data_IF_003988036587
#
_entry.id   IF_003988036587
#
_cell.length_a   1.000
_cell.length_b   1.000
_cell.length_c   1.000
_cell.angle_alpha   90.00
_cell.angle_beta   90.00
_cell.angle_gamma   90.00
#
_symmetry.space_group_name_H-M   'P 1'
#
loop_
_entity.id
_entity.type
_entity.pdbx_description
1 polymer ?
#
# COMPACT_ATOMS: atom_id res chain seq x y z
N UNK A 1 -10.44 36.02 -58.90
CA UNK A 1 -11.15 35.86 -57.27
C UNK A 1 -11.65 34.13 -57.10
N UNK A 2 -12.49 33.58 -57.93
CA UNK A 2 -12.69 32.01 -57.18
C UNK A 2 -12.15 31.26 -56.84
N UNK A 3 -10.57 31.19 -57.28
CA UNK A 3 -9.76 29.86 -56.90
C UNK A 3 -8.91 30.22 -55.21
N UNK A 4 -9.23 31.62 -54.59
CA UNK A 4 -8.96 31.74 -53.06
C UNK A 4 -10.04 31.22 -52.10
N UNK A 5 -11.52 31.30 -52.69
CA UNK A 5 -12.40 30.79 -51.69
C UNK A 5 -12.26 29.38 -51.64
N UNK A 6 -12.15 28.32 -52.83
CA UNK A 6 -12.32 27.19 -52.94
C UNK A 6 -11.22 26.09 -52.10
N UNK A 7 -9.72 27.23 -52.02
CA UNK A 7 -8.63 26.68 -50.95
C UNK A 7 -9.26 27.09 -49.79
N UNK A 8 -9.71 28.10 -49.27
CA UNK A 8 -10.46 28.13 -47.67
C UNK A 8 -11.02 27.32 -47.52
N UNK A 9 -12.27 27.17 -48.53
CA UNK A 9 -13.16 26.59 -47.47
C UNK A 9 -12.72 24.64 -47.43
N UNK A 10 -11.76 24.19 -48.52
CA UNK A 10 -10.90 23.02 -48.42
C UNK A 10 -10.06 22.63 -47.22
N UNK A 11 -9.56 23.67 -46.97
CA UNK A 11 -8.68 23.78 -45.81
C UNK A 11 -9.84 24.28 -44.44
N UNK A 12 -10.72 24.52 -44.24
CA UNK A 12 -11.99 24.51 -43.36
C UNK A 12 -12.45 23.06 -43.20
N UNK A 13 -12.92 22.10 -44.35
CA UNK A 13 -13.68 21.31 -44.66
C UNK A 13 -12.24 20.25 -43.85
N UNK A 14 -11.05 20.32 -44.30
CA UNK A 14 -9.64 18.98 -43.78
C UNK A 14 -9.91 19.36 -41.85
N UNK A 15 -9.74 20.69 -41.59
CA UNK A 15 -9.84 20.90 -40.12
C UNK A 15 -10.95 20.61 -39.12
N UNK A 16 -12.45 20.53 -40.18
CA UNK A 16 -13.16 20.25 -39.44
C UNK A 16 -13.32 18.59 -39.65
N UNK A 17 -12.57 17.77 -40.43
CA UNK A 17 -12.30 16.36 -40.67
C UNK A 17 -11.54 15.80 -39.74
N UNK A 18 -9.97 16.89 -39.67
CA UNK A 18 -9.38 16.19 -38.38
C UNK A 18 -10.16 16.55 -36.95
N UNK A 19 -10.84 17.63 -36.79
CA UNK A 19 -11.50 17.43 -35.77
C UNK A 19 -12.68 16.48 -35.31
N UNK A 20 -12.90 15.85 -36.21
CA UNK A 20 -13.36 14.54 -35.37
C UNK A 20 -12.64 12.99 -35.36
N UNK A 21 -11.41 13.40 -35.68
CA UNK A 21 -10.13 12.39 -35.13
C UNK A 21 -10.58 11.60 -36.33
N UNK A 22 -10.20 10.52 -36.02
CA UNK A 22 -9.68 8.98 -36.74
C UNK A 22 -11.30 8.66 -37.29
N UNK A 23 -11.16 8.16 -38.21
CA UNK A 23 -12.56 7.07 -38.58
C UNK A 23 -12.67 5.95 -37.54
N UNK A 24 -13.82 5.55 -37.43
CA UNK A 24 -13.77 4.50 -36.72
C UNK A 24 -15.19 3.40 -36.80
N UNK A 25 -15.75 3.73 -38.36
CA UNK A 25 -16.99 2.97 -38.68
C UNK A 25 -16.86 1.37 -39.14
N UNK A 26 -15.42 1.20 -39.48
CA UNK A 26 -15.69 -0.66 -39.64
C UNK A 26 -14.51 -0.94 -38.27
N UNK A 27 -15.05 -2.39 -37.76
CA UNK A 27 -14.64 -3.32 -37.45
C UNK A 27 -12.68 -3.29 -36.78
N UNK A 28 -12.39 -3.02 -37.84
CA UNK A 28 -10.86 -3.09 -38.37
C UNK A 28 -10.10 -1.36 -37.92
N UNK A 29 -11.34 -0.58 -38.58
CA UNK A 29 -10.82 1.04 -38.23
C UNK A 29 -11.19 1.41 -36.66
N UNK A 30 -11.96 0.86 -35.48
CA UNK A 30 -12.08 0.81 -34.19
C UNK A 30 -11.21 0.19 -33.47
N UNK A 31 -10.44 -1.41 -33.92
CA UNK A 31 -9.46 -2.22 -33.66
C UNK A 31 -8.17 -1.29 -33.39
N UNK A 32 -7.77 -0.64 -34.71
CA UNK A 32 -6.68 -0.28 -34.55
C UNK A 32 -6.62 1.50 -33.76
N UNK A 33 -7.73 1.91 -33.72
CA UNK A 33 -7.51 3.08 -32.61
C UNK A 33 -7.79 2.28 -31.41
N UNK A 34 -8.53 1.70 -30.75
CA UNK A 34 -8.14 1.34 -29.24
C UNK A 34 -6.95 0.59 -29.19
N UNK A 35 -5.75 -0.04 -30.50
CA UNK A 35 -4.50 -0.62 -30.07
C UNK A 35 -3.48 0.89 -29.88
N UNK A 36 -4.03 2.06 -30.43
CA UNK A 36 -3.44 3.42 -30.20
C UNK A 36 -3.81 3.78 -28.55
N UNK A 37 -4.42 4.03 -28.26
CA UNK A 37 -5.15 3.84 -26.69
C UNK A 37 -4.15 2.88 -26.01
N UNK A 38 -4.52 1.61 -26.29
CA UNK A 38 -3.67 0.96 -25.38
C UNK A 38 -2.16 1.11 -25.36
N UNK A 39 -1.56 1.82 -26.74
CA UNK A 39 -0.16 1.90 -26.60
C UNK A 39 0.16 3.03 -26.37
N UNK A 40 -0.65 3.91 -25.66
CA UNK A 40 -0.58 5.33 -24.93
C UNK A 40 -0.58 4.89 -23.74
N UNK A 41 -1.57 3.84 -22.76
CA UNK A 41 -1.59 3.68 -21.96
C UNK A 41 -0.86 2.51 -20.96
N UNK A 42 -0.03 2.03 -22.07
CA UNK A 42 0.78 1.08 -21.55
C UNK A 42 2.13 1.74 -21.35
N UNK A 43 2.68 2.87 -22.54
CA UNK A 43 3.32 4.10 -22.21
C UNK A 43 3.63 4.81 -20.82
N UNK A 44 2.32 5.07 -20.50
CA UNK A 44 2.32 5.89 -19.24
C UNK A 44 2.45 4.65 -18.01
N UNK A 45 1.66 3.30 -18.07
CA UNK A 45 2.30 2.38 -17.31
C UNK A 45 3.25 2.27 -16.98
N UNK A 46 4.45 2.23 -18.02
CA UNK A 46 5.70 1.88 -17.81
C UNK A 46 6.86 3.04 -17.39
N UNK A 47 6.63 4.11 -17.44
CA UNK A 47 6.85 5.06 -17.18
C UNK A 47 6.53 5.38 -15.17
N UNK A 48 5.12 5.21 -15.17
CA UNK A 48 4.63 5.24 -14.02
C UNK A 48 5.54 4.17 -13.11
N UNK A 49 5.57 2.84 -13.15
CA UNK A 49 6.37 2.00 -12.45
C UNK A 49 7.34 1.55 -12.62
N UNK A 50 8.69 2.57 -13.66
CA UNK A 50 10.11 3.08 -13.62
C UNK A 50 10.34 4.07 -12.83
N UNK A 51 9.25 5.22 -12.57
CA UNK A 51 9.26 6.36 -11.87
C UNK A 51 10.11 7.43 -12.78
N UNK A 52 9.69 7.34 -14.31
CA UNK A 52 10.25 7.92 -15.27
C UNK A 52 9.28 9.04 -15.05
N UNK A 53 8.99 10.13 -14.43
CA UNK A 53 7.85 10.99 -14.38
C UNK A 53 8.38 12.72 -15.14
N UNK A 54 9.31 12.66 -15.49
CA UNK A 54 10.01 13.94 -16.54
C UNK A 54 9.55 13.01 -18.11
N UNK A 55 9.05 12.12 -18.22
CA UNK A 55 8.87 11.94 -19.72
C UNK A 55 7.74 12.72 -20.31
N UNK A 56 6.36 13.24 -19.27
CA UNK A 56 5.09 13.61 -19.68
C UNK A 56 4.67 14.34 -18.34
N UNK A 57 4.37 15.80 -18.86
CA UNK A 57 3.54 16.75 -17.97
C UNK A 57 2.67 16.33 -17.40
N UNK A 58 1.58 15.16 -18.23
CA UNK A 58 0.53 14.76 -17.13
C UNK A 58 0.87 13.93 -15.78
N UNK A 59 2.41 13.74 -15.70
CA UNK A 59 2.80 13.16 -14.03
C UNK A 59 2.75 14.41 -12.92
N UNK A 60 2.74 15.48 -13.69
CA UNK A 60 2.60 16.79 -12.94
C UNK A 60 1.37 17.90 -12.51
N UNK A 61 0.51 16.93 -13.28
CA UNK A 61 -0.93 17.36 -13.49
C UNK A 61 -2.02 16.26 -12.75
N UNK A 62 -1.15 15.50 -12.71
CA UNK A 62 -1.96 13.86 -12.28
C UNK A 62 -1.34 13.22 -11.36
N UNK A 63 -1.03 13.48 -10.08
CA UNK A 63 -0.14 13.28 -9.21
C UNK A 63 -0.91 11.66 -8.63
N UNK A 64 -1.82 11.20 -9.18
CA UNK A 64 -2.28 9.76 -8.94
C UNK A 64 -1.83 8.73 -10.21
N UNK A 65 -0.88 9.19 -11.17
CA UNK A 65 0.26 8.75 -12.01
C UNK A 65 1.61 8.46 -11.78
N UNK A 66 1.65 8.44 -10.50
CA UNK A 66 2.58 8.71 -10.12
C UNK A 66 2.87 7.30 -8.91
N UNK A 67 2.28 6.37 -9.64
CA UNK A 67 1.93 4.67 -9.41
C UNK A 67 2.88 4.23 -7.73
N UNK A 68 3.93 3.47 -8.98
CA UNK A 68 5.30 3.35 -8.05
C UNK A 68 5.82 4.50 -6.81
N UNK A 69 5.05 5.36 -6.62
CA UNK A 69 5.45 6.32 -5.62
C UNK A 69 4.66 6.05 -4.82
N UNK A 70 3.34 6.36 -5.13
CA UNK A 70 2.22 5.79 -4.14
C UNK A 70 1.99 5.00 -3.29
N UNK A 71 2.42 3.55 -3.68
CA UNK A 71 2.72 2.26 -3.26
C UNK A 71 3.93 2.38 -2.64
N UNK A 72 4.97 2.60 -2.69
CA UNK A 72 6.04 2.84 -1.67
C UNK A 72 6.15 3.52 -0.78
N UNK A 73 5.30 4.66 -0.25
CA UNK A 73 5.31 5.27 0.49
C UNK A 73 3.71 4.54 1.24
N UNK A 74 3.26 4.11 0.67
CA UNK A 74 1.33 3.38 1.53
C UNK A 74 2.45 2.28 1.92
N UNK A 75 3.63 1.27 1.54
CA UNK A 75 4.10 0.20 1.90
C UNK A 75 4.73 0.47 3.68
N UNK A 76 5.49 2.18 2.84
CA UNK A 76 6.70 2.63 4.20
C UNK A 76 5.59 2.53 5.30
N UNK A 77 4.30 3.47 4.92
CA UNK A 77 2.90 3.68 6.20
C UNK A 77 2.56 2.40 7.00
N UNK A 78 2.24 1.25 5.76
CA UNK A 78 1.93 0.26 6.71
C UNK A 78 2.81 -0.50 7.39
N UNK A 79 3.85 -0.64 7.04
CA UNK A 79 5.09 -0.92 8.04
C UNK A 79 5.26 -0.55 9.86
N UNK A 80 5.09 0.67 9.28
CA UNK A 80 4.96 1.67 10.69
C UNK A 80 3.46 1.66 11.68
N UNK A 81 2.54 1.40 10.79
CA UNK A 81 1.57 1.32 11.66
C UNK A 81 1.29 -0.25 12.03
N UNK A 82 2.24 -0.98 11.15
CA UNK A 82 1.65 -2.48 11.81
C UNK A 82 3.02 -3.13 13.06
N UNK A 83 4.43 -1.86 13.09
CA UNK A 83 5.09 -1.77 13.98
C UNK A 83 4.57 -1.28 15.53
N UNK A 84 4.10 -0.12 14.95
CA UNK A 84 3.54 0.81 16.03
C UNK A 84 2.05 0.58 17.12
N UNK A 85 1.39 -0.44 15.89
CA UNK A 85 -0.01 -0.64 16.26
C UNK A 85 -0.71 -1.69 15.83
N UNK A 86 0.13 -2.79 15.37
CA UNK A 86 -0.28 -4.18 15.52
C UNK A 86 -0.47 -5.18 16.84
N UNK A 87 0.33 -4.65 17.71
CA UNK A 87 0.15 -5.49 19.06
C UNK A 87 -1.25 -4.77 19.62
N UNK A 88 -1.54 -6.03 20.24
CA UNK A 88 -2.78 -5.39 21.64
C UNK A 88 -2.60 -4.99 23.00
N UNK A 89 -0.94 -5.54 23.39
CA UNK A 89 -0.26 -4.63 24.31
C UNK A 89 0.95 -4.29 23.89
N UNK A 90 1.74 -2.96 24.30
CA UNK A 90 2.97 -3.34 24.35
C UNK A 90 3.86 -3.88 25.00
N UNK A 91 5.00 -4.42 24.44
CA UNK A 91 5.83 -5.11 25.23
C UNK A 91 6.78 -4.16 25.76
N UNK A 92 6.95 -4.35 26.92
CA UNK A 92 8.18 -4.17 28.33
C UNK A 92 9.24 -3.65 27.75
N UNK A 93 9.28 -2.42 27.37
CA UNK A 93 10.84 -1.88 27.03
C UNK A 93 12.02 -2.41 27.78
N UNK A 94 12.72 -2.31 27.80
CA UNK A 94 14.06 -2.49 28.39
C UNK A 94 14.89 -2.00 27.78
N UNK A 95 15.16 -0.71 27.53
CA UNK A 95 16.54 0.50 27.56
C UNK A 95 16.93 0.47 26.13
N UNK A 96 16.49 -0.49 25.42
CA UNK A 96 17.56 -0.53 24.11
C UNK A 96 16.18 -1.54 23.17
N UNK A 97 15.38 -1.38 23.00
CA UNK A 97 14.42 -1.47 22.07
C UNK A 97 15.17 -0.79 20.60
N UNK A 98 16.17 -1.45 19.97
CA UNK A 98 17.15 -1.04 18.76
C UNK A 98 15.97 -1.51 17.32
N UNK A 99 15.24 -0.70 17.27
CA UNK A 99 14.41 -0.87 16.04
C UNK A 99 15.26 -0.58 14.62
N UNK A 100 16.26 0.32 14.95
CA UNK A 100 17.15 0.92 14.20
C UNK A 100 18.98 0.02 14.67
N UNK A 101 18.79 -1.01 14.39
CA UNK A 101 20.54 -1.69 14.34
C UNK A 101 20.57 -2.26 12.53
N UNK A 102 21.42 -1.30 12.01
CA UNK A 102 21.95 -1.05 10.90
C UNK A 102 22.00 -2.29 9.87
N UNK A 103 21.96 -1.15 8.42
CA UNK A 103 22.45 -1.77 7.29
C UNK A 103 23.61 -1.67 7.14
N UNK A 104 24.36 -2.71 6.89
CA UNK A 104 26.21 -2.76 6.29
C UNK A 104 25.83 -1.87 5.27
N UNK A 105 26.25 -0.45 5.66
CA UNK A 105 27.14 0.27 4.99
C UNK A 105 26.72 0.61 2.84
N UNK A 106 25.85 1.29 2.82
CA UNK A 106 26.17 1.75 1.75
C UNK A 106 25.62 3.15 1.84
N UNK A 107 26.46 4.43 1.71
CA UNK A 107 26.38 5.78 1.75
C UNK A 107 25.70 6.37 0.53
N UNK A 108 24.03 6.50 0.51
CA UNK A 108 24.04 7.36 -0.58
C UNK A 108 22.98 8.62 -0.25
N UNK A 109 23.89 9.69 -0.20
CA UNK A 109 23.11 11.40 0.00
C UNK A 109 22.01 11.31 -0.93
N UNK A 110 21.11 11.64 0.17
CA UNK A 110 20.11 12.93 -0.57
C UNK A 110 20.14 14.26 -0.05
N UNK A 111 19.80 14.84 -0.87
CA UNK A 111 20.12 16.44 -0.88
C UNK A 111 19.26 17.39 0.20
N UNK A 112 19.41 18.29 0.76
CA UNK A 112 18.62 19.39 1.51
C UNK A 112 17.86 19.79 0.40
N UNK A 113 16.36 19.95 0.83
CA UNK A 113 15.65 20.37 0.08
C UNK A 113 15.13 21.42 0.95
N UNK A 114 16.00 22.77 0.68
CA UNK A 114 15.69 24.43 1.05
C UNK A 114 14.42 24.97 0.54
N UNK A 115 13.65 24.98 0.95
CA UNK A 115 12.53 26.16 0.82
C UNK A 115 11.78 26.95 2.04
N UNK A 116 11.96 27.98 2.49
CA UNK A 116 12.06 28.60 4.10
C UNK A 116 10.28 29.27 3.72
N UNK A 117 10.13 29.29 4.96
CA UNK A 117 8.63 30.58 5.53
C UNK A 117 8.71 30.70 6.72
N UNK A 118 9.51 32.08 7.10
CA UNK A 118 9.33 32.48 8.18
C UNK A 118 7.65 33.13 8.47
N UNK A 119 7.30 32.71 10.00
CA UNK A 119 6.19 33.38 10.31
C UNK A 119 6.13 33.02 11.95
N UNK A 120 6.72 34.19 12.70
CA UNK A 120 5.55 34.48 14.10
C UNK A 120 5.70 33.67 15.65
N UNK A 121 7.00 34.16 16.21
CA UNK A 121 6.34 34.44 17.37
C UNK A 121 5.40 34.90 18.36
N UNK A 122 4.50 33.82 18.99
CA UNK A 122 3.99 34.63 19.93
C UNK A 122 3.45 33.55 20.78
N UNK A 123 3.46 34.18 22.17
CA UNK A 123 3.47 33.10 23.19
C UNK A 123 1.80 33.44 23.99
N UNK A 124 1.14 31.92 24.27
CA UNK A 124 0.71 31.93 25.62
C UNK A 124 -1.39 33.06 25.52
N UNK A 125 -1.99 31.73 25.01
CA UNK A 125 -3.37 31.75 26.47
C UNK A 125 -4.07 30.63 26.20
N UNK A 126 -4.70 30.00 27.39
CA UNK A 126 -5.13 29.27 28.22
C UNK A 126 -6.43 28.25 27.39
N UNK A 127 -6.57 26.94 27.70
CA UNK A 127 -7.78 26.30 28.07
C UNK A 127 -9.24 26.22 26.79
N UNK A 128 -9.72 25.16 26.55
CA UNK A 128 -10.39 24.08 27.01
C UNK A 128 -10.77 23.23 25.75
N UNK A 129 -11.43 21.89 26.30
CA UNK A 129 -11.99 21.15 25.52
C UNK A 129 -11.65 20.50 24.30
N UNK A 130 -11.34 19.43 24.44
CA UNK A 130 -11.84 18.27 23.38
C UNK A 130 -11.30 16.76 24.01
N UNK A 131 -12.15 16.27 25.15
CA UNK A 131 -12.41 14.55 25.01
C UNK A 131 -13.42 14.75 23.79
N UNK A 132 -13.30 13.50 23.01
CA UNK A 132 -13.41 12.97 21.70
C UNK A 132 -12.66 12.60 20.62
N UNK A 133 -11.46 12.22 20.15
CA UNK A 133 -11.13 11.89 18.92
C UNK A 133 -9.97 10.43 19.54
N UNK A 134 -10.76 9.17 19.83
CA UNK A 134 -9.52 8.32 20.26
C UNK A 134 -9.92 7.45 18.62
N UNK A 135 -9.60 7.89 17.93
CA UNK A 135 -9.15 6.89 16.15
C UNK A 135 -8.93 7.33 15.23
N UNK A 136 -8.06 6.11 14.68
CA UNK A 136 -6.71 6.03 13.66
C UNK A 136 -8.29 5.35 12.03
N UNK A 137 -8.31 6.54 11.04
CA UNK A 137 -9.18 5.51 10.34
C UNK A 137 -7.41 4.32 9.79
N UNK A 138 -8.58 3.57 9.39
CA UNK A 138 -7.86 2.35 8.38
C UNK A 138 -7.77 2.18 7.43
N UNK A 139 -8.12 3.69 6.27
CA UNK A 139 -7.62 3.73 4.97
C UNK A 139 -7.27 5.47 4.90
N UNK A 140 -6.44 5.42 4.06
CA UNK A 140 -6.13 6.81 3.57
C UNK A 140 -6.55 7.47 2.89
N UNK A 141 -7.03 6.68 1.39
CA UNK A 141 -7.23 7.25 0.52
C UNK A 141 -8.95 6.90 0.48
N UNK A 142 -9.30 8.44 -0.20
CA UNK A 142 -10.89 8.59 -0.39
C UNK A 142 -11.37 7.30 -1.49
N UNK A 143 -12.58 6.71 -1.12
CA UNK A 143 -13.10 5.04 -2.02
C UNK A 143 -13.50 5.80 -3.28
N UNK A 144 -12.88 5.58 -4.22
CA UNK A 144 -13.79 4.91 -5.64
C UNK A 144 -14.88 4.61 -5.82
N UNK A 145 -16.11 5.55 -6.19
CA UNK A 145 -17.80 5.00 -5.98
C UNK A 145 -17.33 3.21 -6.52
N UNK A 146 -16.90 3.61 -8.18
CA UNK A 146 -16.68 2.33 -9.00
C UNK A 146 -16.65 0.78 -8.43
N UNK A 147 -15.76 0.94 -7.07
CA UNK A 147 -15.07 -0.43 -6.36
C UNK A 147 -15.57 -0.11 -4.78
N UNK A 148 -16.89 0.46 -4.71
CA UNK A 148 -17.19 0.17 -3.29
C UNK A 148 -17.58 -1.09 -2.46
N UNK A 149 -18.17 -1.26 -3.83
CA UNK A 149 -19.21 -3.14 -3.12
C UNK A 149 -17.69 -3.96 -2.90
N UNK A 150 -16.57 -3.90 -3.03
CA UNK A 150 -15.40 -4.85 -2.94
C UNK A 150 -14.39 -4.40 -1.75
N UNK A 151 -14.22 -3.09 -1.55
CA UNK A 151 -13.55 -2.51 -0.36
C UNK A 151 -13.96 -2.76 1.05
N UNK A 152 -13.33 -3.25 2.08
CA UNK A 152 -14.15 -3.17 3.32
C UNK A 152 -14.35 -1.91 4.31
N UNK A 153 -15.18 -2.01 4.97
CA UNK A 153 -15.75 -0.87 5.90
C UNK A 153 -14.35 -0.91 6.65
N UNK A 154 -14.53 0.89 6.76
CA UNK A 154 -13.32 1.52 7.66
C UNK A 154 -13.95 1.22 9.02
N UNK A 155 -13.69 0.23 9.50
CA UNK A 155 -13.52 0.05 11.57
C UNK A 155 -12.20 0.55 12.07
N UNK A 156 -12.47 1.10 13.10
CA UNK A 156 -11.55 1.83 13.73
C UNK A 156 -10.81 0.79 15.03
N UNK A 157 -9.35 1.02 14.66
CA UNK A 157 -8.18 0.76 15.38
C UNK A 157 -8.06 0.68 17.08
N UNK A 158 -8.82 0.19 17.92
CA UNK A 158 -8.23 0.26 19.49
C UNK A 158 -6.49 0.65 19.40
N UNK A 159 -6.16 1.78 20.48
CA UNK A 159 -4.95 2.08 21.02
C UNK A 159 -4.31 0.49 21.60
N UNK A 160 -2.99 0.62 21.58
CA UNK A 160 -2.26 -0.28 22.23
C UNK A 160 -2.62 -0.31 23.77
N UNK A 161 -2.89 -1.39 24.53
CA UNK A 161 -2.54 -1.23 25.86
C UNK A 161 -1.14 -1.45 26.58
N UNK A 162 -0.20 -0.07 27.06
CA UNK A 162 0.84 -0.13 27.59
C UNK A 162 0.94 -0.66 28.98
N UNK A 163 0.55 -0.90 29.31
CA UNK A 163 0.43 -1.71 30.87
C UNK A 163 -0.26 -3.62 31.10
N UNK A 164 0.38 -4.44 32.05
CA UNK A 164 -0.51 -5.21 32.39
C UNK A 164 -0.36 -6.33 30.87
N UNK A 165 0.96 -6.33 30.28
CA UNK A 165 1.40 -7.39 29.33
C UNK A 165 1.44 -8.80 30.06
N UNK A 166 2.17 -8.42 31.12
CA UNK A 166 2.63 -9.74 32.05
C UNK A 166 1.72 -10.54 33.00
N UNK A 167 0.35 -9.49 33.51
CA UNK A 167 -0.70 -10.31 34.26
C UNK A 167 -1.57 -10.69 33.43
N UNK A 168 -2.09 -9.99 32.01
CA UNK A 168 -2.66 -11.00 31.00
C UNK A 168 -1.69 -11.96 30.52
N UNK A 169 -0.49 -12.34 30.03
CA UNK A 169 -0.47 -13.83 29.55
C UNK A 169 -0.23 -14.48 31.19
N UNK A 170 -0.49 -13.50 32.39
CA UNK A 170 -0.37 -14.68 33.42
C UNK A 170 -1.44 -15.76 33.52
N UNK A 171 -3.00 -14.55 33.19
CA UNK A 171 -3.69 -14.44 33.41
C UNK A 171 -4.62 -16.00 32.43
N UNK A 172 -3.55 -15.61 31.04
CA UNK A 172 -3.88 -16.61 30.00
C UNK A 172 -3.11 -18.29 29.83
N UNK A 173 -2.30 -18.36 31.24
CA UNK A 173 -1.07 -18.98 31.06
C UNK A 173 -2.33 -19.54 32.51
N UNK A 174 -2.66 -19.06 33.34
CA UNK A 174 -3.67 -19.66 34.42
C UNK A 174 -4.97 -20.75 33.87
N UNK A 175 -5.94 -20.11 33.02
CA UNK A 175 -6.38 -20.30 32.06
C UNK A 175 -6.13 -21.62 31.35
N UNK A 176 -5.12 -22.05 30.44
CA UNK A 176 -4.15 -22.87 29.69
C UNK A 176 -3.79 -23.91 30.06
N UNK A 177 -2.89 -23.65 31.26
CA UNK A 177 -2.31 -24.41 32.11
C UNK A 177 -2.56 -26.53 32.45
N UNK A 178 -1.72 -26.90 31.83
CA UNK A 178 -2.02 -28.53 32.10
C UNK A 178 -1.55 -28.98 33.51
N UNK A 179 -0.87 -30.29 33.28
CA UNK A 179 0.16 -30.73 34.45
C UNK A 179 1.63 -30.76 33.79
N UNK A 180 1.90 -29.71 33.52
CA UNK A 180 3.14 -29.19 33.33
C UNK A 180 4.30 -29.07 34.49
N UNK A 181 5.72 -29.69 34.16
CA UNK A 181 6.28 -29.61 35.76
C UNK A 181 7.58 -28.16 35.34
N UNK A 182 6.90 -26.81 36.26
CA UNK A 182 7.71 -25.90 35.82
C UNK A 182 7.98 -25.33 34.34
N UNK A 183 7.12 -25.65 33.31
CA UNK A 183 7.52 -25.29 32.01
C UNK A 183 6.41 -24.58 31.65
N UNK A 184 5.70 -25.04 30.57
CA UNK A 184 4.16 -24.22 29.64
C UNK A 184 4.29 -25.31 28.29
N UNK A 185 2.88 -25.65 28.06
CA UNK A 185 3.08 -26.20 27.00
C UNK A 185 2.46 -25.48 25.45
N UNK A 186 3.68 -25.74 24.22
CA UNK A 186 3.92 -24.60 23.23
C UNK A 186 2.54 -24.40 22.80
N UNK A 187 1.79 -24.95 22.91
CA UNK A 187 -0.12 -24.62 22.54
C UNK A 187 -0.33 -22.88 23.10
N UNK A 188 0.23 -22.46 24.41
CA UNK A 188 0.29 -21.47 24.88
C UNK A 188 0.89 -20.60 23.88
N UNK A 189 1.52 -20.38 23.31
CA UNK A 189 2.50 -19.55 22.20
C UNK A 189 1.53 -18.86 20.91
N UNK A 190 1.01 -20.08 20.18
CA UNK A 190 -0.24 -19.77 19.50
C UNK A 190 -0.98 -18.95 19.65
N UNK A 191 -1.88 -19.47 20.56
CA UNK A 191 -2.35 -18.62 22.01
C UNK A 191 -2.10 -16.77 21.83
N UNK A 192 -1.17 -17.14 22.74
CA UNK A 192 -0.86 -15.48 22.90
C UNK A 192 -0.36 -14.79 21.73
N UNK A 193 0.20 -15.07 20.76
CA UNK A 193 0.34 -14.47 19.54
C UNK A 193 -0.91 -14.20 18.62
N UNK A 194 -2.13 -15.37 18.53
CA UNK A 194 -3.18 -14.96 17.66
C UNK A 194 -4.05 -13.98 18.77
N UNK A 195 -3.98 -13.93 20.08
CA UNK A 195 -4.26 -12.73 20.68
C UNK A 195 -3.50 -11.36 20.46
N UNK A 196 -2.07 -11.09 20.44
CA UNK A 196 -1.50 -10.19 20.43
C UNK A 196 -1.26 -9.52 19.33
N UNK A 197 -1.37 -10.08 18.07
CA UNK A 197 -1.55 -10.29 16.54
C UNK A 197 -3.04 -9.79 16.70
N UNK A 198 -4.19 -9.28 17.24
CA UNK A 198 -4.78 -9.05 16.47
C UNK A 198 -5.49 -8.37 16.04
N UNK A 199 -5.00 -7.42 15.93
CA UNK A 199 -4.97 -5.74 14.88
C UNK A 199 -4.17 -5.72 13.60
N UNK A 200 -3.75 -7.18 13.22
CA UNK A 200 -2.94 -7.07 11.97
C UNK A 200 -4.12 -7.24 10.85
N UNK A 201 -5.27 -8.14 11.28
CA UNK A 201 -6.22 -8.19 10.24
C UNK A 201 -6.69 -6.58 9.44
N UNK A 202 -7.20 -6.25 11.08
CA UNK A 202 -7.56 -4.70 10.54
C UNK A 202 -6.18 -3.68 9.85
N UNK A 203 -5.20 -4.09 9.80
CA UNK A 203 -4.02 -2.97 9.07
C UNK A 203 -4.12 -3.54 7.64
N UNK A 204 -3.92 -5.16 7.81
CA UNK A 204 -3.88 -5.52 6.06
C UNK A 204 -5.00 -4.99 5.69
N UNK A 205 -6.08 -5.72 6.00
CA UNK A 205 -7.08 -5.34 4.79
C UNK A 205 -7.36 -3.82 4.54
N UNK A 206 -7.15 -2.61 5.64
CA UNK A 206 -7.27 -1.30 5.25
C UNK A 206 -5.77 -0.77 4.42
N UNK A 207 -4.49 -1.18 4.59
CA UNK A 207 -3.79 -1.59 3.03
C UNK A 207 -4.26 -2.00 2.14
N UNK A 208 -4.47 -3.10 2.57
CA UNK A 208 -4.21 -3.66 0.84
C UNK A 208 -5.71 -2.59 0.14
N UNK A 209 -6.63 -2.53 0.66
CA UNK A 209 -8.10 -1.63 -0.11
C UNK A 209 -7.45 -0.27 -0.46
N UNK A 210 -6.78 0.10 0.62
CA UNK A 210 -5.81 1.75 -0.17
C UNK A 210 -4.67 1.05 -1.28
N UNK A 211 -3.97 0.21 -1.40
CA UNK A 211 -3.32 -0.13 -2.58
C UNK A 211 -4.16 -0.47 -3.96
N UNK A 212 -5.38 -0.97 -3.50
CA UNK A 212 -6.52 -1.19 -4.97
C UNK A 212 -6.92 -0.02 -5.32
N UNK A 213 -7.40 0.79 -4.36
CA UNK A 213 -7.73 2.50 -4.91
C UNK A 213 -6.62 2.81 -5.04
N UNK A 214 -5.44 2.84 -4.93
CA UNK A 214 -4.57 3.27 -5.53
C UNK A 214 -4.11 3.18 -7.41
N UNK A 215 -4.34 1.65 -7.53
CA UNK A 215 -4.04 1.28 -8.88
C UNK A 215 -5.20 1.35 -9.96
N UNK A 216 -6.55 1.33 -9.02
CA UNK A 216 -7.76 2.16 -9.66
C UNK A 216 -7.52 3.31 -10.07
N UNK A 217 -7.10 4.39 -9.49
CA UNK A 217 -7.43 5.62 -10.04
C UNK A 217 -6.23 5.62 -10.66
N UNK A 218 -5.02 5.15 -10.35
CA UNK A 218 -3.84 4.95 -11.68
C UNK A 218 -4.72 4.94 -13.13
N UNK A 219 -5.53 3.34 -13.16
CA UNK A 219 -5.87 3.28 -14.55
C UNK A 219 -7.02 4.12 -15.24
N UNK A 220 -7.93 4.53 -14.25
CA UNK A 220 -8.85 5.29 -14.73
C UNK A 220 -8.18 6.60 -15.16
N UNK A 221 -7.45 7.23 -14.44
CA UNK A 221 -6.36 8.23 -14.94
C UNK A 221 -5.56 8.15 -16.19
N UNK A 222 -4.95 6.99 -16.43
CA UNK A 222 -4.31 6.78 -17.58
C UNK A 222 -4.99 6.59 -18.54
N UNK A 223 -6.06 5.42 -18.07
CA UNK A 223 -7.24 5.89 -19.20
C UNK A 223 -8.04 7.07 -19.98
N UNK A 224 -8.24 8.01 -18.82
CA UNK A 224 -8.93 9.73 -19.15
C UNK A 224 -7.63 10.06 -19.86
N UNK A 225 -6.30 10.07 -19.58
CA UNK A 225 -5.21 10.84 -20.43
C UNK A 225 -5.24 10.27 -22.00
N UNK A 226 -5.45 8.73 -22.08
CA UNK A 226 -5.06 7.97 -23.29
C UNK A 226 -5.98 8.27 -24.72
N UNK A 227 -7.10 8.67 -23.98
CA UNK A 227 -8.76 8.66 -24.61
C UNK A 227 -9.02 9.92 -24.59
N UNK A 228 -8.62 10.62 -25.89
CA UNK A 228 -9.87 12.34 -25.11
C UNK A 228 -11.38 12.39 -25.09
N UNK A 229 -11.64 11.25 -25.86
CA UNK A 229 -13.41 11.08 -25.22
C UNK A 229 -13.96 10.19 -24.01
N UNK A 230 -14.78 11.19 -23.38
CA UNK A 230 -15.19 10.48 -21.99
C UNK A 230 -16.08 9.31 -22.31
N UNK A 231 -17.10 9.13 -23.49
CA UNK A 231 -17.78 8.20 -23.37
C UNK A 231 -17.13 6.76 -23.68
N UNK A 232 -15.90 6.86 -24.23
CA UNK A 232 -15.06 6.15 -24.49
C UNK A 232 -14.15 5.48 -23.63
N UNK A 233 -13.84 6.24 -23.15
CA UNK A 233 -13.27 6.05 -21.53
C UNK A 233 -14.03 4.94 -20.85
N UNK A 234 -15.46 5.63 -20.29
CA UNK A 234 -16.18 5.13 -19.44
C UNK A 234 -16.56 3.84 -20.31
N UNK A 235 -17.06 3.32 -21.71
CA UNK A 235 -17.22 2.10 -22.42
C UNK A 235 -15.94 1.21 -21.64
N UNK A 236 -14.44 1.83 -22.26
CA UNK A 236 -13.81 0.76 -21.74
C UNK A 236 -13.57 0.47 -20.51
N UNK A 237 -13.72 1.18 -19.16
CA UNK A 237 -13.82 1.38 -18.44
C UNK A 237 -14.40 0.20 -17.71
N UNK A 238 -16.16 0.41 -18.16
CA UNK A 238 -16.95 -0.60 -17.72
C UNK A 238 -16.69 -2.61 -18.26
N UNK A 239 -15.63 -2.56 -19.31
CA UNK A 239 -15.65 -3.41 -20.07
C UNK A 239 -14.31 -4.28 -19.50
N UNK A 240 -13.35 -3.29 -18.98
CA UNK A 240 -12.66 -3.63 -17.65
C UNK A 240 -12.85 -4.09 -16.36
N UNK A 241 -13.85 -3.54 -15.90
CA UNK A 241 -14.23 -3.86 -14.53
C UNK A 241 -14.43 -5.20 -14.41
N UNK A 242 -15.00 -6.02 -14.66
CA UNK A 242 -15.05 -7.77 -14.15
C UNK A 242 -13.88 -8.44 -13.89
N UNK A 243 -12.78 -8.26 -14.72
CA UNK A 243 -11.37 -8.24 -14.50
C UNK A 243 -10.56 -7.56 -14.18
N UNK A 244 -10.92 -6.17 -13.89
CA UNK A 244 -10.34 -5.61 -12.60
C UNK A 244 -11.01 -6.62 -10.98
N UNK A 245 -11.94 -6.39 -10.81
CA UNK A 245 -12.75 -6.64 -9.82
C UNK A 245 -11.95 -8.00 -8.99
N UNK A 246 -11.95 -8.98 -10.27
CA UNK A 246 -11.42 -10.61 -10.44
C UNK A 246 -9.76 -10.50 -9.42
N UNK A 247 -8.81 -9.61 -10.26
CA UNK A 247 -7.66 -9.58 -9.78
C UNK A 247 -7.57 -8.51 -8.44
N UNK A 248 -8.24 -7.51 -7.95
CA UNK A 248 -8.51 -7.84 -6.30
C UNK A 248 -9.02 -8.02 -5.57
N UNK A 249 -9.71 -8.56 -5.98
CA UNK A 249 -10.15 -9.99 -4.85
C UNK A 249 -9.18 -11.16 -4.94
N UNK A 250 -8.09 -11.68 -6.12
CA UNK A 250 -7.05 -12.30 -5.78
C UNK A 250 -5.97 -12.02 -4.75
N UNK A 251 -5.93 -10.31 -5.13
CA UNK A 251 -5.32 -9.60 -3.70
C UNK A 251 -6.07 -9.81 -2.15
N UNK A 252 -7.21 -9.35 -2.17
CA UNK A 252 -7.89 -9.60 -0.85
C UNK A 252 -7.64 -11.17 -0.11
N UNK A 253 -8.03 -12.33 -1.20
CA UNK A 253 -7.83 -13.52 -1.02
C UNK A 253 -6.27 -13.90 -0.49
N UNK A 254 -5.19 -13.42 -1.08
CA UNK A 254 -3.84 -13.52 -0.85
C UNK A 254 -3.88 -12.99 0.57
N UNK A 255 -4.11 -11.60 1.10
CA UNK A 255 -3.89 -11.31 2.27
C UNK A 255 -4.50 -11.82 3.47
N UNK A 256 -5.49 -11.97 2.79
CA UNK A 256 -6.68 -13.55 4.11
C UNK A 256 -5.57 -15.05 4.13
N UNK A 257 -5.01 -15.24 3.12
CA UNK A 257 -4.56 -16.54 3.61
C UNK A 257 -2.77 -16.27 4.38
N UNK A 258 -2.02 -14.83 3.84
CA UNK A 258 -0.79 -14.70 4.88
C UNK A 258 -1.52 -14.39 6.56
N UNK A 259 -2.75 -13.72 6.49
CA UNK A 259 -3.14 -13.38 8.09
C UNK A 259 -3.40 -14.84 8.60
N UNK A 260 -4.22 -16.10 7.97
CA UNK A 260 -4.13 -17.36 7.91
C UNK A 260 -3.17 -18.24 8.63
N UNK A 261 -2.08 -17.93 7.60
CA UNK A 261 -0.11 -18.36 8.12
C UNK A 261 0.26 -18.06 9.55
N UNK A 262 0.27 -16.82 9.29
CA UNK A 262 0.42 -16.19 10.76
C UNK A 262 0.07 -16.43 11.79
N UNK A 263 -1.29 -16.14 11.53
CA UNK A 263 -1.93 -16.48 13.31
C UNK A 263 -2.59 -17.37 13.65
N UNK A 264 -2.82 -18.26 12.64
CA UNK A 264 -3.75 -19.52 13.18
C UNK A 264 -3.25 -20.82 13.27
N UNK A 265 -1.53 -20.86 12.52
CA UNK A 265 -0.67 -21.83 12.76
C UNK A 265 0.30 -21.66 13.58
N UNK A 266 0.77 -23.08 13.54
CA UNK A 266 1.65 -22.65 14.58
C UNK A 266 3.23 -21.92 14.63
N UNK A 267 3.59 -21.42 15.54
CA UNK A 267 4.46 -20.73 15.61
C UNK A 267 5.93 -21.27 15.60
N UNK A 268 6.14 -20.71 14.21
CA UNK A 268 7.73 -21.64 13.53
C UNK A 268 8.55 -20.23 13.08
N UNK A 269 9.80 -20.76 13.77
CA UNK A 269 11.31 -19.35 13.33
C UNK A 269 12.05 -20.64 12.82
N UNK A 270 12.50 -20.27 11.60
CA UNK A 270 13.79 -20.87 11.37
C UNK A 270 14.39 -19.69 11.59
N UNK A 271 14.46 -18.29 11.88
CA UNK A 271 15.22 -17.76 11.60
C UNK A 271 16.33 -17.31 12.65
N UNK A 272 17.75 -17.32 12.34
CA UNK A 272 18.90 -17.17 13.57
C UNK A 272 18.64 -15.90 14.60
N UNK A 273 18.12 -15.18 14.36
CA UNK A 273 17.98 -14.31 15.01
C UNK A 273 17.02 -13.98 16.22
N UNK A 274 16.29 -15.23 16.80
CA UNK A 274 15.25 -15.71 17.14
C UNK A 274 15.73 -15.78 18.37
N UNK A 275 16.82 -16.84 18.77
CA UNK A 275 17.78 -16.90 19.75
C UNK A 275 18.60 -15.81 20.29
N UNK A 276 19.33 -14.65 19.39
CA UNK A 276 20.06 -13.43 19.75
C UNK A 276 18.88 -12.74 20.20
N UNK A 277 17.39 -12.64 20.07
CA UNK A 277 16.29 -11.75 20.40
C UNK A 277 16.15 -12.26 21.75
N UNK A 278 15.96 -13.67 22.38
CA UNK A 278 15.52 -14.27 23.32
C UNK A 278 16.66 -13.91 24.33
N UNK A 279 17.86 -13.99 23.76
CA UNK A 279 19.34 -14.01 24.98
C UNK A 279 18.83 -12.29 25.77
N UNK A 280 19.34 -11.69 24.22
CA UNK A 280 19.15 -10.33 24.63
C UNK A 280 17.70 -9.64 25.68
N UNK A 281 16.76 -9.84 25.15
CA UNK A 281 15.30 -9.93 26.49
C UNK A 281 15.73 -10.62 27.38
N UNK A 282 15.88 -11.40 27.97
CA UNK A 282 16.58 -12.14 29.10
C UNK A 282 17.26 -11.20 29.94
N UNK A 283 18.62 -11.03 29.46
CA UNK A 283 19.90 -10.07 29.92
C UNK A 283 19.33 -8.87 30.34
N UNK A 284 18.20 -7.88 29.59
CA UNK A 284 17.54 -6.75 29.42
C UNK A 284 17.21 -6.91 30.42
N UNK A 285 16.33 -7.81 31.07
CA UNK A 285 15.32 -8.21 31.87
C UNK A 285 16.34 -8.20 33.27
N UNK A 286 17.31 -8.77 33.63
CA UNK A 286 17.92 -9.34 34.75
C UNK A 286 18.51 -8.03 35.15
N UNK A 287 19.35 -7.41 33.92
CA UNK A 287 19.95 -5.84 34.08
C UNK A 287 19.26 -5.02 34.79
N UNK A 288 17.59 -4.95 34.47
CA UNK A 288 16.55 -3.97 34.83
C UNK A 288 16.36 -4.56 36.32
N UNK A 289 16.41 -5.73 36.55
CA UNK A 289 16.09 -6.09 37.95
C UNK A 289 17.37 -5.65 38.61
N UNK A 290 18.67 -5.66 38.40
CA UNK A 290 19.96 -5.67 39.19
C UNK A 290 20.26 -3.88 39.03
N UNK A 291 19.35 -3.20 38.39
CA UNK A 291 19.84 -2.11 38.42
C UNK A 291 18.38 -0.94 39.46
N UNK A 292 17.52 -1.93 39.91
CA UNK A 292 16.64 -1.49 41.15
C UNK A 292 17.59 -1.66 42.21
N UNK A 293 18.57 -2.56 42.24
CA UNK A 293 19.39 -2.81 43.46
C UNK A 293 20.93 -2.16 43.57
N UNK A 294 21.06 -0.99 42.75
CA UNK A 294 22.25 -0.55 42.32
C UNK A 294 22.65 0.30 43.55
N UNK A 295 23.14 1.07 44.13
CA UNK A 295 23.81 1.92 44.90
C UNK A 295 25.26 2.48 44.41
N UNK A 296 25.43 4.05 44.23
CA UNK A 296 26.27 4.68 43.64
C UNK A 296 27.45 4.77 44.62
N UNK A 297 28.71 4.47 44.75
CA UNK A 297 30.03 4.88 45.76
C UNK A 297 30.86 5.42 44.68
N UNK A 298 31.45 6.62 45.26
CA UNK A 298 32.65 7.29 45.30
C UNK A 298 33.47 6.32 45.41
N UNK A 299 34.36 6.80 44.38
CA UNK A 299 35.75 5.81 44.45
C UNK A 299 36.59 7.23 44.88
N UNK A 300 38.15 6.41 45.02
CA UNK A 300 39.95 7.28 45.73
C UNK A 300 39.64 8.17 44.03
N UNK A 301 39.13 8.39 43.28
CA UNK A 301 39.10 9.10 41.46
C UNK A 301 38.46 9.86 41.29
N UNK A 302 37.58 10.04 42.51
CA UNK A 302 36.56 11.16 42.82
C UNK A 302 35.32 10.85 41.25
N UNK A 303 35.43 9.76 40.93
CA UNK A 303 34.60 9.08 40.23
C UNK A 303 33.41 8.75 40.91
N UNK A 304 31.60 8.49 40.54
CA UNK A 304 30.78 7.96 41.33
C UNK A 304 30.94 6.45 40.06
N UNK A 305 30.51 5.57 40.67
CA UNK A 305 30.17 4.36 39.59
C UNK A 305 29.03 3.36 40.93
N UNK A 306 28.18 2.93 40.17
CA UNK A 306 26.89 2.13 39.96
C UNK A 306 27.71 0.38 40.64
N UNK A 307 27.10 0.50 42.25
CA UNK A 307 28.22 -0.67 42.62
C UNK A 307 26.78 -1.67 42.81
N UNK A 308 26.97 -3.20 42.70
CA UNK A 308 25.61 -3.81 43.30
C UNK A 308 26.45 -5.05 44.18
N UNK A 309 25.59 -5.81 45.48
CA UNK A 309 25.81 -6.41 46.00
C UNK A 309 25.35 -7.81 45.46
N UNK A 310 26.31 -8.98 45.16
CA UNK A 310 26.11 -10.43 44.41
C UNK A 310 25.08 -11.08 45.22
N UNK A 311 24.89 -10.81 46.51
CA UNK A 311 23.48 -11.63 47.08
C UNK A 311 22.34 -11.01 46.22
N UNK A 312 22.20 -9.60 45.60
CA UNK A 312 21.01 -9.10 44.85
C UNK A 312 21.15 -9.80 43.61
N UNK A 313 21.60 -10.39 43.00
CA UNK A 313 21.84 -11.03 41.47
C UNK A 313 21.37 -12.21 42.06
N UNK A 314 21.37 -13.09 43.68
CA UNK A 314 20.89 -14.51 43.83
C UNK A 314 19.18 -14.32 44.51
N UNK A 315 18.89 -13.14 44.66
CA UNK A 315 17.06 -12.24 45.14
C UNK A 315 16.34 -12.49 43.66
N UNK A 316 17.11 -12.07 42.59
CA UNK A 316 16.65 -12.11 41.66
C UNK A 316 15.75 -14.15 40.94
N UNK A 317 16.76 -14.74 41.48
CA UNK A 317 16.08 -16.24 41.07
C UNK A 317 15.26 -16.59 41.81
N UNK A 318 14.92 -16.05 43.24
CA UNK A 318 13.89 -16.41 43.98
C UNK A 318 12.43 -16.04 43.75
N UNK A 319 11.61 -16.16 42.40
CA UNK A 319 10.52 -16.31 41.74
C UNK A 319 10.00 -17.71 41.73
N UNK A 320 8.47 -17.28 42.29
CA UNK A 320 7.93 -18.72 42.07
C UNK A 320 7.74 -19.21 40.77
N UNK A 321 7.80 -20.49 40.35
CA UNK A 321 7.82 -21.24 39.19
C UNK A 321 6.83 -20.91 38.39
N UNK A 322 5.77 -20.53 39.17
CA UNK A 322 4.57 -19.88 37.79
C UNK A 322 5.15 -18.25 37.03
N UNK A 323 5.52 -17.53 38.15
CA UNK A 323 6.19 -16.19 37.56
C UNK A 323 7.21 -16.50 36.59
N UNK A 324 8.21 -16.89 37.07
CA UNK A 324 9.10 -17.45 36.10
C UNK A 324 9.00 -17.93 34.35
N UNK A 325 7.43 -18.93 34.74
CA UNK A 325 7.11 -19.27 33.16
C UNK A 325 6.63 -17.95 32.40
N UNK A 326 5.74 -16.97 33.44
CA UNK A 326 4.65 -15.85 32.74
C UNK A 326 6.09 -15.17 32.35
N UNK A 327 7.04 -14.49 32.56
CA UNK A 327 8.40 -13.77 32.42
C UNK A 327 8.94 -14.69 30.69
N UNK A 328 8.90 -16.27 31.47
CA UNK A 328 9.55 -16.91 29.56
C UNK A 328 8.70 -16.79 28.57
N UNK A 329 7.31 -16.65 28.78
CA UNK A 329 6.55 -16.59 27.56
C UNK A 329 6.77 -15.29 27.09
N UNK A 330 6.58 -14.43 28.07
CA UNK A 330 7.03 -13.04 27.35
C UNK A 330 7.85 -12.58 26.55
N UNK A 331 9.28 -13.54 27.08
CA UNK A 331 10.07 -12.99 26.57
C UNK A 331 10.56 -13.80 25.22
N UNK A 332 9.80 -14.83 25.08
CA UNK A 332 9.59 -15.22 23.67
C UNK A 332 8.43 -14.84 22.82
N UNK A 333 7.26 -14.59 23.54
CA UNK A 333 6.16 -14.16 22.37
C UNK A 333 7.06 -12.65 22.12
N UNK A 334 8.15 -12.24 22.83
CA UNK A 334 8.45 -10.25 22.29
C UNK A 334 9.33 -10.74 21.06
N UNK A 335 10.01 -12.09 21.40
CA UNK A 335 11.30 -12.15 20.23
C UNK A 335 10.81 -12.62 18.68
N UNK A 336 9.38 -13.65 19.08
CA UNK A 336 8.99 -14.36 18.19
C UNK A 336 7.82 -13.34 17.34
N UNK A 337 7.37 -12.65 17.95
CA UNK A 337 6.77 -11.35 17.31
C UNK A 337 7.40 -10.59 16.51
N UNK A 338 8.58 -9.82 16.57
CA UNK A 338 9.48 -8.99 15.91
C UNK A 338 9.59 -9.99 14.94
N UNK A 339 10.25 -11.19 14.70
CA UNK A 339 10.44 -11.62 13.72
C UNK A 339 8.97 -11.61 12.70
N UNK A 340 7.95 -12.34 13.03
CA UNK A 340 6.49 -12.79 12.18
C UNK A 340 6.30 -11.42 11.62
N UNK A 341 6.37 -10.48 12.32
CA UNK A 341 5.84 -8.54 12.32
C UNK A 341 6.18 -8.46 10.83
N UNK A 342 7.76 -8.59 10.94
CA UNK A 342 8.81 -8.31 9.77
C UNK A 342 8.33 -9.17 8.35
N UNK A 343 8.68 -10.84 8.75
CA UNK A 343 7.67 -11.34 7.64
C UNK A 343 6.56 -11.43 7.43
N UNK A 344 5.49 -10.75 8.08
CA UNK A 344 4.27 -10.36 7.77
C UNK A 344 4.11 -9.17 6.83
N UNK A 345 4.56 -7.79 6.85
CA UNK A 345 4.38 -7.05 6.30
C UNK A 345 5.35 -7.42 4.91
N UNK A 346 6.18 -7.88 4.97
CA UNK A 346 7.08 -8.29 3.76
C UNK A 346 6.19 -8.90 2.92
N UNK A 347 5.80 -9.89 3.14
CA UNK A 347 4.69 -11.13 2.63
C UNK A 347 4.04 -10.18 2.05
N UNK A 348 2.78 -9.50 3.03
CA UNK A 348 1.96 -8.67 1.85
C UNK A 348 2.10 -7.79 1.21
N UNK A 349 3.15 -6.90 1.61
CA UNK A 349 3.72 -5.54 0.37
C UNK A 349 4.56 -6.34 -0.77
N UNK A 350 4.84 -7.71 -0.65
CA UNK A 350 5.61 -8.49 -1.74
C UNK A 350 4.46 -9.68 -2.57
N UNK A 351 3.84 -10.20 -1.90
CA UNK A 351 2.40 -10.85 -2.75
C UNK A 351 1.38 -10.44 -3.15
N UNK A 352 0.55 -9.71 -1.47
CA UNK A 352 -0.60 -9.33 -1.81
C UNK A 352 -0.76 -7.97 -2.86
N UNK A 353 0.29 -7.59 -2.50
CA UNK A 353 0.28 -5.95 -2.90
C UNK A 353 1.28 -6.01 -4.43
N UNK A 354 2.29 -5.91 -4.30
CA UNK A 354 3.12 -5.75 -5.35
C UNK A 354 2.86 -6.59 -6.91
N UNK A 355 2.82 -8.07 -6.18
CA UNK A 355 2.65 -9.53 -7.40
C UNK A 355 0.95 -8.83 -7.92
N UNK A 356 0.60 -9.06 -6.69
CA UNK A 356 -0.81 -9.18 -7.59
C UNK A 356 -1.60 -8.28 -8.08
N UNK A 357 -1.24 -6.48 -8.23
CA UNK A 357 -1.65 -5.46 -7.95
C UNK A 357 -0.52 -4.55 -9.35
N UNK A 358 0.79 -4.66 -8.74
CA UNK A 358 1.50 -3.53 -9.58
C UNK A 358 2.66 -4.26 -10.42
N UNK A 359 3.14 -5.05 -10.46
CA UNK A 359 4.34 -5.69 -11.52
C UNK A 359 4.33 -7.26 -11.84
N UNK A 360 3.18 -7.57 -11.21
CA UNK A 360 3.16 -9.14 -11.54
C UNK A 360 2.12 -9.44 -13.07
N UNK A 361 2.65 -10.73 -13.90
CA UNK A 361 2.26 -10.60 -14.84
C UNK A 361 0.41 -10.17 -15.28
N UNK A 362 -0.31 -10.91 -14.04
CA UNK A 362 -1.74 -10.68 -14.31
C UNK A 362 -2.22 -9.43 -13.40
N UNK A 363 -1.18 -8.02 -13.16
CA UNK A 363 -1.85 -6.99 -12.47
C UNK A 363 -2.88 -6.16 -13.52
N UNK A 364 -3.41 -5.72 -12.70
CA UNK A 364 -4.33 -4.84 -12.88
C UNK A 364 -4.85 -3.70 -14.44
N UNK A 365 -3.26 -3.23 -14.75
CA UNK A 365 -3.11 -2.32 -15.69
C UNK A 365 -2.82 -3.50 -16.79
N UNK A 366 -2.62 -4.79 -17.20
CA UNK A 366 -1.64 -5.84 -17.73
C UNK A 366 -3.58 -6.16 -18.69
N UNK A 367 -4.26 -5.75 -18.29
CA UNK A 367 -5.93 -5.68 -18.58
C UNK A 367 -5.98 -5.68 -20.10
N UNK A 368 -5.94 -3.97 -19.85
CA UNK A 368 -5.88 -2.91 -21.47
C UNK A 368 -4.65 -3.56 -21.89
N UNK A 369 -4.94 -4.33 -22.77
CA UNK A 369 -3.44 -4.73 -23.81
C UNK A 369 -3.97 -5.37 -25.15
N UNK A 370 -2.69 -5.29 -26.63
CA UNK A 370 -3.36 -5.86 -27.42
C UNK A 370 -4.32 -6.62 -27.92
N UNK A 371 -4.07 -8.06 -26.72
CA UNK A 371 -4.14 -9.45 -26.65
C UNK A 371 -6.18 -8.99 -26.19
N UNK A 372 -6.35 -7.87 -25.51
CA UNK A 372 -7.44 -7.87 -25.37
C UNK A 372 -8.78 -7.48 -25.97
N UNK A 373 -8.00 -6.05 -27.02
CA UNK A 373 -8.58 -5.55 -28.21
C UNK A 373 -8.97 -6.74 -29.37
N UNK A 374 -7.95 -8.06 -29.54
CA UNK A 374 -7.92 -8.71 -30.25
C UNK A 374 -9.18 -9.65 -30.03
N UNK A 375 -9.04 -10.13 -28.74
CA UNK A 375 -10.72 -11.01 -28.37
C UNK A 375 -12.23 -10.61 -28.53
N UNK A 376 -12.21 -9.21 -28.88
CA UNK A 376 -12.97 -8.51 -28.97
C UNK A 376 -13.87 -8.46 -30.30
N UNK A 377 -15.44 -9.21 -29.69
CA UNK A 377 -16.00 -9.18 -30.66
C UNK A 377 -16.27 -7.99 -31.93
N UNK A 378 -16.88 -7.69 -33.50
CA UNK A 378 -17.47 -6.88 -34.01
C UNK A 378 -18.60 -5.83 -33.43
N UNK A 379 -19.57 -6.90 -32.20
CA UNK A 379 -20.32 -5.60 -31.72
C UNK A 379 -19.94 -5.27 -30.51
N UNK A 380 -18.89 -5.59 -30.30
CA UNK A 380 -18.16 -5.36 -28.74
C UNK A 380 -17.66 -4.03 -29.24
N UNK A 381 -16.50 -4.50 -30.43
CA UNK A 381 -15.68 -2.95 -31.23
C UNK A 381 -16.87 -1.92 -31.34
N UNK A 382 -17.77 -1.89 -31.79
CA UNK A 382 -18.76 -1.07 -32.09
C UNK A 382 -19.43 -0.20 -31.03
N UNK A 383 -19.94 -1.14 -30.14
CA UNK A 383 -20.61 -0.39 -28.63
C UNK A 383 -19.11 0.36 -28.00
N UNK A 384 -17.83 -0.18 -28.04
CA UNK A 384 -16.62 0.45 -26.90
C UNK A 384 -16.44 1.79 -28.11
N UNK A 385 -15.71 1.83 -28.93
CA UNK A 385 -15.11 2.03 -30.04
C UNK A 385 -15.71 2.70 -31.51
N UNK A 386 -17.32 2.75 -31.59
CA UNK A 386 -17.91 3.44 -32.74
C UNK A 386 -18.24 3.95 -32.84
N UNK A 387 -18.22 5.20 -33.74
CA UNK A 387 -18.42 6.15 -33.55
C UNK A 387 -20.05 6.38 -34.00
N UNK A 388 -20.54 7.56 -32.78
CA UNK A 388 -21.98 7.88 -32.99
C UNK A 388 -22.59 8.39 -34.27
N UNK A 389 -23.95 7.72 -34.61
CA UNK A 389 -24.47 8.11 -35.83
C UNK A 389 -24.66 9.20 -36.28
N UNK A 390 -24.43 10.66 -35.40
CA UNK A 390 -24.29 11.84 -35.94
C UNK A 390 -22.84 12.27 -36.45
N UNK A 391 -21.70 11.52 -35.81
CA UNK A 391 -20.32 11.71 -36.26
C UNK A 391 -20.03 11.29 -37.31
N UNK A 392 -20.60 9.95 -37.57
CA UNK A 392 -20.65 9.28 -38.80
C UNK A 392 -21.21 10.06 -39.73
N UNK A 393 -22.75 10.63 -39.92
CA UNK A 393 -23.19 11.41 -40.30
C UNK A 393 -22.44 12.39 -41.25
N UNK A 394 -21.75 13.33 -40.44
CA UNK A 394 -21.08 15.06 -40.22
C UNK A 394 -20.02 14.75 -41.17
N UNK A 395 -19.19 13.39 -40.70
CA UNK A 395 -17.67 12.82 -41.38
C UNK A 395 -17.76 12.26 -43.14
N UNK A 396 -19.09 11.45 -43.31
CA UNK A 396 -18.94 11.37 -44.99
C UNK A 396 -20.01 12.39 -45.51
N UNK A 397 -20.75 13.93 -44.72
CA UNK A 397 -20.85 14.60 -45.44
C UNK A 397 -19.30 15.85 -45.76
N UNK A 398 -18.89 15.91 -45.01
CA UNK A 398 -17.41 16.38 -45.09
C UNK A 398 -16.54 15.98 -46.27
N UNK A 399 -16.62 14.64 -46.16
CA UNK A 399 -15.47 13.82 -46.97
C UNK A 399 -16.31 14.19 -48.27
N UNK A 400 -17.62 13.79 -48.55
CA UNK A 400 -18.08 14.19 -49.80
C UNK A 400 -17.69 15.79 -50.25
N UNK A 401 -18.13 16.71 -49.35
CA UNK A 401 -17.50 18.26 -49.83
C UNK A 401 -15.75 17.98 -50.24
N UNK A 402 -15.46 17.69 -49.09
CA UNK A 402 -13.62 17.60 -49.66
C UNK A 402 -13.36 16.72 -50.93
N UNK A 403 -14.33 15.64 -51.34
CA UNK A 403 -14.16 15.37 -52.68
C UNK A 403 -14.43 16.36 -53.56
N UNK A 404 -15.80 16.97 -53.61
CA UNK A 404 -16.52 17.97 -54.59
C UNK A 404 -15.38 18.98 -54.64
N UNK A 405 -14.88 19.49 -53.66
CA UNK A 405 -14.06 20.57 -54.10
C UNK A 405 -12.83 19.95 -54.48
N UNK A 406 -12.21 19.20 -54.15
CA UNK A 406 -11.13 18.66 -54.86
C UNK A 406 -11.28 18.25 -56.14
N UNK A 407 -11.85 17.80 -56.64
CA UNK A 407 -12.88 17.27 -58.34
C UNK A 407 -12.87 18.90 -58.99
N UNK A 408 -13.25 19.86 -58.53
CA UNK A 408 -13.69 21.20 -58.96
C UNK A 408 -12.29 21.79 -58.70
N UNK A 409 -11.80 22.09 -58.10
CA UNK A 409 -10.09 22.38 -58.13
C UNK A 409 -9.57 21.72 -59.38
N UNK A 410 -9.51 20.10 -60.06
CA UNK A 410 -8.60 19.84 -60.78
C UNK A 410 -9.34 20.37 -62.21
N UNK A 411 -11.07 20.51 -62.22
CA UNK A 411 -10.87 21.31 -63.29
C UNK A 411 -10.99 22.78 -63.80
N UNK A 412 -10.71 23.48 -62.91
CA UNK A 412 -10.67 24.88 -62.62
C UNK A 412 -9.09 24.83 -63.14
N UNK A 413 -8.17 23.86 -62.86
CA UNK A 413 -6.35 24.42 -63.23
C UNK A 413 -6.15 23.39 -64.43
#
# INVERSE_FOLDING_TARGET
MCGGNFQRRLKECRKALESLGAERESPEQQSRYLLEVVSKFQRITENALHTNYGSQDSFDEYHSLRLATLVANRNAQFSDEVSNKGHVYCFNAHGHDDDSENDPKTSVTSPPSSVGAQVGEDEDEEKEAYDDINSIPRRKIDICHDIEDILHDCVQIEYSKTQGILSWIEDLYLESRGFELGTFSSSILSTVMKKQSAKWPPLAEGYICDIISIVHNFISTALKISCRDPILHSNILTFLMDGLIERYRKSLSMTDFLLKIEREGTPMSQNHYLNSNLQKGRQERIASAVKKSSFSVDMHDGSKRDCYQVSDLVRIHHMSNSKQTVEDIHDILKSYYKVARKRFVENVCMQAADFHLVTGPEAPMNIFSPSWVYCLSPDQLEHIAGEELSIRRRRHRLQKETQDLEAGRKILL
#
